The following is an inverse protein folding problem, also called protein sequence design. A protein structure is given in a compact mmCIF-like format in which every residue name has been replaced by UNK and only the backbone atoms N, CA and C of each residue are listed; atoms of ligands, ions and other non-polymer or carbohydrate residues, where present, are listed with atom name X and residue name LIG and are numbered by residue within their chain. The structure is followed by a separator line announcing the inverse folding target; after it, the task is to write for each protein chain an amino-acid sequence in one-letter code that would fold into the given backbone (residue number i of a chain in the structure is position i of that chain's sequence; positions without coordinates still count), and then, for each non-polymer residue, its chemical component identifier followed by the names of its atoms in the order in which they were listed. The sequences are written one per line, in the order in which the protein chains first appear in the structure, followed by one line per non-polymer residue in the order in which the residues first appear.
data_IF_093184939337
#
_entry.id   IF_093184939337
#
_cell.length_a   1.000
_cell.length_b   1.000
_cell.length_c   1.000
_cell.angle_alpha   90.00
_cell.angle_beta   90.00
_cell.angle_gamma   90.00
#
_symmetry.space_group_name_H-M   'P 1'
#
loop_
_entity.id
_entity.type
_entity.pdbx_description
1 polymer ?
#
# COMPACT_ATOMS: atom_id res chain seq x y z
N UNK A 1 7.20 12.69 -22.29
CA UNK A 1 6.62 11.67 -22.72
C UNK A 1 5.81 10.49 -21.54
N UNK A 2 4.55 10.81 -21.68
CA UNK A 2 3.18 10.41 -20.51
C UNK A 2 3.41 8.97 -20.86
N UNK A 3 3.60 7.77 -20.38
CA UNK A 3 3.61 6.50 -20.16
C UNK A 3 2.18 5.89 -19.40
N UNK A 4 1.47 5.50 -20.00
CA UNK A 4 0.30 5.38 -19.49
C UNK A 4 -0.22 3.91 -19.26
N UNK A 5 0.01 3.20 -17.83
CA UNK A 5 0.39 1.64 -17.73
C UNK A 5 -0.95 1.16 -17.28
N UNK A 6 -1.19 -0.02 -18.10
CA UNK A 6 -2.83 -0.45 -17.78
C UNK A 6 -3.81 -0.41 -16.41
N UNK A 7 -4.52 -0.10 -16.59
CA UNK A 7 -5.37 0.54 -15.39
C UNK A 7 -6.25 -0.73 -15.20
N UNK A 8 -6.17 -1.42 -13.72
CA UNK A 8 -7.53 -2.30 -13.47
C UNK A 8 -7.85 -0.82 -12.43
N UNK A 9 -8.64 -0.26 -12.92
CA UNK A 9 -9.22 0.71 -12.33
C UNK A 9 -10.61 0.37 -11.21
N UNK A 10 -10.62 0.03 -9.75
CA UNK A 10 -11.54 -0.21 -8.99
C UNK A 10 -11.95 1.11 -8.12
N UNK A 11 -13.17 1.43 -8.35
CA UNK A 11 -13.74 2.84 -7.90
C UNK A 11 -14.90 1.95 -6.94
N UNK A 12 -15.34 2.28 -5.34
CA UNK A 12 -16.16 1.63 -4.41
C UNK A 12 -17.04 2.51 -4.16
N UNK A 13 -17.80 1.98 -3.39
CA UNK A 13 -19.24 2.58 -2.87
C UNK A 13 -19.21 3.27 -1.83
N UNK A 14 -20.23 3.32 -0.36
CA UNK A 14 -20.63 4.08 0.75
C UNK A 14 -20.15 2.72 1.63
N UNK A 15 -19.38 1.40 1.51
CA UNK A 15 -19.63 0.54 2.07
C UNK A 15 -18.29 0.31 2.82
N UNK A 16 -18.51 -0.80 3.90
CA UNK A 16 -17.04 -1.00 4.40
C UNK A 16 -16.58 -2.12 3.52
N UNK A 17 -16.05 -2.36 2.56
CA UNK A 17 -15.32 -3.03 1.59
C UNK A 17 -14.12 -3.42 1.82
N UNK A 18 -14.26 -4.48 1.55
CA UNK A 18 -12.74 -5.53 1.59
C UNK A 18 -12.23 -5.60 -0.43
N UNK A 19 -11.28 -5.02 -0.79
CA UNK A 19 -10.85 -4.49 -2.13
C UNK A 19 -9.62 -5.86 -1.93
N UNK A 20 -9.68 -6.78 -3.37
CA UNK A 20 -8.08 -7.76 -3.04
C UNK A 20 -7.59 -6.96 -4.46
N UNK A 21 -6.88 -6.85 -4.16
CA UNK A 21 -5.96 -6.20 -5.53
C UNK A 21 -5.25 -7.64 -6.39
N UNK A 22 -5.26 -7.53 -7.72
CA UNK A 22 -4.32 -8.31 -8.56
C UNK A 22 -3.12 -8.46 -8.49
N UNK A 23 -2.36 -8.72 -9.56
CA UNK A 23 -1.09 -8.46 -9.43
C UNK A 23 -0.68 -7.35 -11.16
N UNK A 24 -1.36 -7.30 -11.51
CA UNK A 24 -1.74 -5.79 -12.38
C UNK A 24 -1.44 -4.64 -11.58
N UNK A 25 -1.16 -3.63 -11.93
CA UNK A 25 -0.77 -2.01 -11.60
C UNK A 25 -2.14 -1.49 -11.18
N UNK A 26 -2.67 -1.25 -10.10
CA UNK A 26 -4.14 -0.83 -10.31
C UNK A 26 -3.53 0.57 -9.55
N UNK A 27 -5.32 1.47 -9.73
CA UNK A 27 -5.30 2.28 -9.22
C UNK A 27 -6.61 2.47 -8.58
N UNK A 28 -6.67 2.36 -7.48
CA UNK A 28 -7.96 1.85 -6.29
C UNK A 28 -8.53 3.21 -5.71
N UNK A 29 -10.30 3.37 -5.62
CA UNK A 29 -10.55 4.18 -4.39
C UNK A 29 -11.24 3.16 -3.95
N UNK A 30 -10.95 3.09 -2.68
CA UNK A 30 -12.32 2.27 -2.10
C UNK A 30 -13.46 2.82 -1.74
N UNK A 31 -13.94 4.53 -2.08
CA UNK A 31 -15.03 5.21 -1.58
C UNK A 31 -15.05 5.83 0.03
N UNK A 32 -16.63 5.70 0.38
CA UNK A 32 -16.77 5.89 1.82
C UNK A 32 -16.65 4.78 2.38
N UNK A 33 -16.25 4.90 3.53
CA UNK A 33 -16.75 3.55 4.88
C UNK A 33 -15.14 3.46 4.93
N UNK A 34 -15.06 2.17 6.39
CA UNK A 34 -13.62 2.15 6.88
C UNK A 34 -13.59 0.45 5.66
N UNK A 35 -12.76 0.63 4.74
CA UNK A 35 -12.23 -0.25 3.64
C UNK A 35 -11.12 -0.98 4.10
N UNK A 36 -10.65 -2.22 3.51
CA UNK A 36 -9.67 -2.79 3.63
C UNK A 36 -8.83 -3.41 2.38
N UNK A 37 -8.25 -2.66 2.26
CA UNK A 37 -7.00 -2.44 0.99
C UNK A 37 -6.19 -4.36 0.93
N UNK A 38 -6.38 -5.29 0.56
CA UNK A 38 -5.79 -6.31 0.50
C UNK A 38 -4.93 -6.73 -0.28
N UNK A 39 -3.67 -7.27 -0.25
CA UNK A 39 -2.77 -7.98 -1.36
C UNK A 39 -2.08 -8.97 -0.20
N UNK A 40 -2.19 -10.30 -1.18
CA UNK A 40 -2.00 -11.65 -0.38
C UNK A 40 -0.48 -12.09 -1.18
N UNK A 41 0.12 -11.14 -1.88
CA UNK A 41 1.75 -11.21 -2.28
C UNK A 41 2.23 -9.44 -2.61
N UNK A 42 3.21 -9.85 -2.38
CA UNK A 42 4.57 -8.47 -2.89
C UNK A 42 4.03 -7.69 -4.01
N UNK A 43 3.51 -9.11 -5.14
CA UNK A 43 3.50 -8.86 -6.46
C UNK A 43 1.98 -8.15 -6.64
N UNK A 44 1.09 -7.99 -5.66
CA UNK A 44 -0.22 -7.71 -5.30
C UNK A 44 -0.23 -6.21 -5.24
N UNK A 45 0.73 -5.41 -4.29
CA UNK A 45 0.88 -4.35 -3.81
C UNK A 45 2.02 -3.72 -4.77
N UNK A 46 2.83 -3.99 -5.33
CA UNK A 46 3.79 -3.26 -6.19
C UNK A 46 3.46 -2.98 -7.41
N UNK A 47 3.69 -1.47 -7.49
CA UNK A 47 3.51 -0.25 -7.97
C UNK A 47 2.20 -0.01 -7.99
N UNK A 48 0.82 -0.25 -7.31
CA UNK A 48 -0.43 0.31 -7.05
C UNK A 48 -0.39 1.90 -6.09
N UNK A 49 -1.16 2.15 -6.41
CA UNK A 49 -1.50 3.51 -5.65
C UNK A 49 -3.16 3.24 -5.40
N UNK A 50 -3.57 3.74 -3.84
CA UNK A 50 -4.75 3.76 -3.80
C UNK A 50 -5.24 5.35 -3.49
N UNK A 51 -6.13 6.24 -4.24
CA UNK A 51 -6.86 7.23 -3.58
C UNK A 51 -8.03 6.72 -3.06
N UNK A 52 -7.73 7.71 -1.98
CA UNK A 52 -9.34 7.70 -1.32
C UNK A 52 -9.20 7.56 0.16
N UNK A 53 -7.79 6.89 0.47
CA UNK A 53 -7.56 6.32 1.92
C UNK A 53 -7.72 7.35 2.94
N UNK A 54 -8.56 7.25 4.00
CA UNK A 54 -8.91 7.89 4.74
C UNK A 54 -9.31 7.07 6.20
N UNK A 55 -9.98 7.90 7.19
CA UNK A 55 -9.44 7.31 8.70
C UNK A 55 -10.39 6.45 8.76
N UNK A 56 -9.95 4.67 9.05
CA UNK A 56 -10.69 3.96 9.13
C UNK A 56 -10.14 2.72 8.59
N UNK A 57 -10.16 3.25 7.40
CA UNK A 57 -9.73 2.41 6.40
C UNK A 57 -8.32 1.50 7.11
N UNK A 58 -7.99 0.16 6.03
CA UNK A 58 -6.72 -0.68 6.21
C UNK A 58 -6.27 -1.41 5.29
N UNK A 59 -4.71 -1.59 5.63
CA UNK A 59 -4.30 -2.01 4.44
C UNK A 59 -3.98 -3.58 5.01
N UNK A 60 -3.94 -4.53 4.38
CA UNK A 60 -3.74 -5.82 4.77
C UNK A 60 -2.85 -6.70 4.24
N UNK A 61 -1.68 -6.94 4.71
CA UNK A 61 -0.57 -7.53 4.05
C UNK A 61 -0.30 -8.94 4.94
N UNK A 62 -1.51 -9.32 5.63
CA UNK A 62 -1.75 -10.93 6.05
C UNK A 62 -1.27 -12.05 5.23
N UNK A 63 -1.26 -12.13 4.19
CA UNK A 63 -1.00 -12.71 2.83
C UNK A 63 0.62 -12.58 3.06
N UNK A 64 1.13 -12.04 3.04
CA UNK A 64 2.27 -11.53 2.96
C UNK A 64 3.53 -12.42 3.75
N UNK A 65 2.78 -12.69 4.85
CA UNK A 65 3.58 -13.29 5.93
C UNK A 65 4.17 -12.10 7.14
N UNK A 66 4.73 -12.70 8.13
CA UNK A 66 4.85 -11.37 9.39
C UNK A 66 5.61 -10.16 8.93
N UNK A 67 4.93 -9.00 8.84
CA UNK A 67 5.66 -7.74 8.61
C UNK A 67 5.66 -7.00 9.98
N UNK A 68 6.89 -6.00 10.05
CA UNK A 68 7.02 -5.01 10.90
C UNK A 68 7.40 -4.17 10.37
N UNK A 69 6.78 -2.72 11.09
CA UNK A 69 6.86 -1.82 10.87
C UNK A 69 8.31 -0.70 11.36
N UNK A 70 9.38 -0.55 10.64
CA UNK A 70 10.34 -0.34 11.16
C UNK A 70 10.22 1.66 11.09
N UNK A 71 11.07 1.80 12.13
CA UNK A 71 11.00 3.50 12.52
C UNK A 71 12.13 4.34 11.78
N UNK A 72 12.81 3.08 10.49
CA UNK A 72 13.74 4.00 9.71
C UNK A 72 13.61 3.94 8.12
N UNK A 73 14.12 4.18 7.79
CA UNK A 73 13.81 3.80 5.69
C UNK A 73 15.03 2.72 5.21
N UNK A 74 15.52 1.97 6.47
CA UNK A 74 16.37 0.98 5.79
C UNK A 74 15.53 -0.51 5.41
N UNK A 75 15.90 -1.12 4.79
CA UNK A 75 14.77 -1.97 4.21
C UNK A 75 16.20 -3.22 3.90
N UNK A 76 16.76 -4.54 5.13
CA UNK A 76 17.79 -5.22 5.35
C UNK A 76 17.26 -6.30 5.77
N UNK A 77 15.78 -6.77 6.11
CA UNK A 77 15.28 -8.23 6.93
C UNK A 77 13.80 -8.68 5.74
N UNK A 78 13.70 -9.47 5.93
CA UNK A 78 12.59 -10.23 5.80
C UNK A 78 11.57 -9.81 6.78
N UNK A 79 10.35 -9.19 6.13
CA UNK A 79 9.15 -8.81 6.78
C UNK A 79 9.74 -6.81 7.03
N UNK A 80 10.73 -6.35 6.85
CA UNK A 80 11.11 -5.07 6.90
C UNK A 80 9.69 -4.52 6.16
N UNK A 81 8.81 -3.24 6.52
CA UNK A 81 8.19 -2.28 5.88
C UNK A 81 8.65 -0.73 6.46
N UNK A 82 8.61 -0.05 5.29
CA UNK A 82 8.89 1.46 5.64
C UNK A 82 8.12 2.47 4.89
N UNK A 83 7.98 3.51 5.58
CA UNK A 83 7.27 4.77 5.09
C UNK A 83 7.57 5.95 5.12
N UNK A 84 7.85 6.32 4.15
CA UNK A 84 7.84 7.48 3.46
C UNK A 84 7.10 8.37 2.85
N UNK A 85 7.22 10.00 2.86
CA UNK A 85 6.58 11.10 2.03
C UNK A 85 7.33 11.35 0.85
N UNK A 86 6.89 11.48 -0.43
CA UNK A 86 7.01 11.97 -1.71
C UNK A 86 6.43 13.11 -2.17
N UNK A 87 6.86 13.80 -2.48
CA UNK A 87 6.27 14.47 -3.83
C UNK A 87 6.38 14.08 -5.10
N UNK A 88 5.29 14.14 -6.47
CA UNK A 88 5.44 13.48 -7.39
C UNK A 88 4.42 14.71 -8.60
N UNK A 89 4.96 15.47 -9.16
CA UNK A 89 4.41 16.16 -9.93
C UNK A 89 3.67 17.44 -9.01
N UNK A 90 3.98 17.78 -8.15
CA UNK A 90 3.17 18.89 -7.22
C UNK A 90 2.26 18.01 -6.30
N UNK A 91 2.31 16.63 -6.09
CA UNK A 91 0.78 15.84 -5.47
C UNK A 91 2.11 15.29 -4.32
N UNK A 92 1.07 14.94 -3.32
CA UNK A 92 1.92 14.27 -2.25
C UNK A 92 1.99 12.83 -2.06
N UNK A 93 2.54 11.57 -1.40
CA UNK A 93 2.26 10.73 -1.33
C UNK A 93 3.10 10.01 -0.22
N UNK A 94 1.39 9.01 0.42
CA UNK A 94 2.68 8.27 1.26
C UNK A 94 3.00 7.10 0.75
N UNK A 95 4.06 6.44 0.49
CA UNK A 95 5.08 5.73 -0.24
C UNK A 95 5.47 4.64 1.10
N UNK A 96 4.33 3.12 0.83
CA UNK A 96 5.54 2.18 1.41
C UNK A 96 5.57 1.41 1.20
N UNK A 97 7.03 0.91 1.99
CA UNK A 97 7.46 -0.14 0.96
C UNK A 97 8.12 -1.46 2.14
N UNK A 98 8.17 -2.80 1.27
CA UNK A 98 8.26 -3.55 2.27
C UNK A 98 8.91 -4.74 0.92
N UNK A 99 9.44 -5.43 2.26
CA UNK A 99 10.27 -6.87 1.94
C UNK A 99 10.11 -8.33 2.49
N UNK A 100 9.93 -8.93 1.44
CA UNK A 100 8.77 -10.46 1.41
C UNK A 100 10.34 -11.81 1.25
N UNK A 101 11.23 -11.31 0.81
CA UNK A 101 12.57 -12.63 0.70
C UNK A 101 13.97 -12.20 1.20
N UNK A 102 14.06 -11.17 2.45
CA UNK A 102 15.09 -11.18 3.04
C UNK A 102 16.32 -10.51 2.37
N UNK A 103 16.63 -10.15 1.14
CA UNK A 103 17.66 -9.45 0.26
C UNK A 103 17.41 -7.76 1.14
N UNK A 104 18.59 -7.06 0.37
CA UNK A 104 18.90 -5.83 0.75
C UNK A 104 18.01 -4.51 -0.11
N UNK A 105 16.41 -5.02 -0.07
CA UNK A 105 15.69 -4.50 -1.51
C UNK A 105 14.47 -4.60 -1.00
N UNK A 106 13.69 -3.59 -1.53
CA UNK A 106 11.83 -3.73 -1.17
C UNK A 106 11.95 -4.57 -2.54
N UNK A 107 10.54 -5.14 -1.80
CA UNK A 107 10.25 -6.24 -3.06
C UNK A 107 8.37 -6.12 -3.68
N UNK A 108 8.08 -4.91 -2.28
CA UNK A 108 7.09 -3.79 -3.49
C UNK A 108 6.88 -2.16 -2.63
N UNK A 109 6.49 -1.62 -3.06
CA UNK A 109 6.15 -0.42 -3.24
C UNK A 109 4.43 -0.16 -3.75
N UNK A 110 3.42 0.08 -2.50
CA UNK A 110 2.75 0.65 -2.36
C UNK A 110 2.39 2.19 -2.34
N UNK A 111 1.52 3.34 -2.83
CA UNK A 111 1.40 4.65 -2.81
C UNK A 111 0.25 4.65 -2.34
N UNK A 112 -0.20 5.44 -1.27
CA UNK A 112 -1.19 6.03 -1.28
C UNK A 112 -0.87 7.49 -1.16
N UNK A 113 -2.11 8.26 -2.53
CA UNK A 113 -2.48 9.57 -2.62
C UNK A 113 -2.56 10.56 -1.20
N UNK A 114 -1.78 11.55 -0.42
CA UNK A 114 -1.45 12.51 0.55
C UNK A 114 -0.78 12.29 1.65
N UNK A 115 -0.56 12.70 2.59
CA UNK A 115 0.01 12.79 3.76
C UNK A 115 -0.52 11.73 4.58
N UNK A 116 -0.41 10.59 4.81
CA UNK A 116 -0.77 10.36 6.10
C UNK A 116 0.01 9.46 7.37
N UNK A 117 -0.58 9.49 8.04
CA UNK A 117 0.58 9.46 9.23
C UNK A 117 -0.22 7.72 9.63
N UNK A 118 0.55 6.78 8.77
CA UNK A 118 0.29 5.63 9.52
C UNK A 118 0.87 5.09 10.27
N UNK A 119 0.44 4.08 11.14
CA UNK A 119 0.54 3.43 12.32
C UNK A 119 0.43 2.34 12.33
N UNK A 120 0.99 1.34 13.24
CA UNK A 120 0.24 -0.15 13.29
C UNK A 120 -1.29 -0.72 13.22
N UNK A 121 -1.96 0.35 13.68
CA UNK A 121 -3.53 0.02 13.58
C UNK A 121 -4.04 0.17 12.14
N UNK A 122 -3.24 1.09 11.30
CA UNK A 122 -3.34 1.24 9.84
C UNK A 122 -3.23 -0.16 9.00
N UNK A 123 -2.50 -1.13 9.76
CA UNK A 123 -2.32 -2.17 8.84
C UNK A 123 -3.16 -3.66 10.34
N UNK A 124 -3.19 -4.79 8.80
CA UNK A 124 -3.51 -5.73 9.08
C UNK A 124 -2.56 -6.72 8.62
N UNK A 125 -1.74 -7.39 9.36
CA UNK A 125 -0.17 -8.48 9.69
C UNK A 125 0.85 -7.59 9.43
N UNK A 126 0.94 -6.19 10.13
CA UNK A 126 2.30 -5.63 10.17
C UNK A 126 2.00 -5.16 11.98
N UNK A 127 3.42 -5.91 12.73
CA UNK A 127 3.83 -6.00 14.06
C UNK A 127 4.76 -4.22 14.13
#
# INVERSE_FOLDING_TARGET
SDTFYGFENFIGGSGHDTITASSAVNVIDGGLGDDVFKFTSAANANGDTIYGFQTGDRIDFTGMGAMKLEAGQTIDAIGDVTITHEMRDGEEFTVIRGNTQGDNAADFELSLHGRHNLTINDFLGVS
#
